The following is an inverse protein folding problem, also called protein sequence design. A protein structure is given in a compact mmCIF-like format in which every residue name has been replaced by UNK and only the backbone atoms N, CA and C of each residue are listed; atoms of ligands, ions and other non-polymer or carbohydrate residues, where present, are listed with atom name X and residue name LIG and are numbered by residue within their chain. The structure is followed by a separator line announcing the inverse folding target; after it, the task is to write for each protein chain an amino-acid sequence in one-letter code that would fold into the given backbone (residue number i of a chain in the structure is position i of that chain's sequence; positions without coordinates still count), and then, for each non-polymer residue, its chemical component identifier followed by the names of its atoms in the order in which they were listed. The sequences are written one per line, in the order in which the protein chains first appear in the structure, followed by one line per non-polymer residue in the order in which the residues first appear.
data_IF_653442443746
#
_entry.id   IF_653442443746
#
_cell.length_a   1.000
_cell.length_b   1.000
_cell.length_c   1.000
_cell.angle_alpha   90.00
_cell.angle_beta   90.00
_cell.angle_gamma   90.00
#
_symmetry.space_group_name_H-M   'P 1'
#
loop_
_entity.id
_entity.type
_entity.pdbx_description
1 polymer ?
#
# COMPACT_ATOMS: atom_id res chain seq x y z
N UNK A 1 -14.81 -22.99 -7.70
CA UNK A 1 -13.66 -22.90 -7.33
C UNK A 1 -13.89 -21.43 -6.55
N UNK A 2 -13.53 -21.45 -5.32
CA UNK A 2 -14.31 -20.48 -4.39
C UNK A 2 -13.32 -19.33 -4.97
N UNK A 3 -14.59 -18.08 -4.93
CA UNK A 3 -13.98 -16.52 -5.49
C UNK A 3 -12.51 -16.55 -4.07
N UNK A 4 -12.30 -17.00 -3.31
CA UNK A 4 -11.64 -16.56 -2.18
C UNK A 4 -10.02 -16.90 -2.73
N UNK A 5 -10.43 -18.33 -3.36
CA UNK A 5 -8.71 -18.54 -3.64
C UNK A 5 -8.20 -18.06 -5.31
N UNK A 6 -9.19 -17.28 -5.33
CA UNK A 6 -8.16 -16.41 -6.56
C UNK A 6 -7.80 -15.33 -6.62
N UNK A 7 -6.09 -15.07 -6.24
CA UNK A 7 -6.08 -13.27 -6.15
C UNK A 7 -6.50 -12.42 -6.41
N UNK A 8 -6.67 -12.54 -8.45
CA UNK A 8 -7.19 -11.52 -8.86
C UNK A 8 -8.46 -11.09 -8.36
N UNK A 9 -9.41 -11.85 -8.50
CA UNK A 9 -10.94 -11.79 -7.93
C UNK A 9 -10.96 -11.50 -6.29
N UNK A 10 -10.27 -11.62 -5.36
CA UNK A 10 -9.68 -11.19 -3.77
C UNK A 10 -9.30 -9.53 -4.29
N UNK A 11 -8.36 -8.95 -5.54
CA UNK A 11 -8.16 -7.84 -5.66
C UNK A 11 -9.32 -7.03 -5.90
N UNK A 12 -9.93 -7.68 -7.10
CA UNK A 12 -11.43 -6.86 -7.36
C UNK A 12 -12.31 -6.68 -6.48
N UNK A 13 -12.86 -7.68 -5.73
CA UNK A 13 -13.53 -7.35 -4.49
C UNK A 13 -12.86 -6.34 -3.48
N UNK A 14 -11.64 -6.45 -3.33
CA UNK A 14 -10.94 -5.05 -2.71
C UNK A 14 -10.70 -3.64 -3.19
N UNK A 15 -10.81 -4.08 -4.52
CA UNK A 15 -10.83 -2.27 -5.34
C UNK A 15 -12.51 -1.74 -5.32
N UNK A 16 -13.23 -2.54 -5.09
CA UNK A 16 -14.88 -2.27 -5.05
C UNK A 16 -15.16 -1.34 -3.77
N UNK A 17 -14.43 -2.10 -2.52
CA UNK A 17 -14.42 -1.53 -1.05
C UNK A 17 -13.33 0.11 -1.10
N UNK A 18 -12.22 0.16 -1.81
CA UNK A 18 -11.14 1.42 -2.05
C UNK A 18 -12.21 2.05 -2.86
N UNK A 19 -13.12 1.93 -3.48
CA UNK A 19 -14.17 3.11 -4.06
C UNK A 19 -15.05 3.39 -3.40
N UNK A 20 -15.58 2.90 -2.28
CA UNK A 20 -16.15 3.11 -1.44
C UNK A 20 -15.58 3.87 0.14
N UNK A 21 -14.33 3.58 0.02
CA UNK A 21 -13.37 3.59 1.27
C UNK A 21 -12.85 5.29 0.88
N UNK A 22 -12.97 4.98 -0.25
CA UNK A 22 -11.43 6.12 -0.72
C UNK A 22 -12.54 7.55 -0.45
N UNK A 23 -14.14 7.53 -0.25
CA UNK A 23 -14.98 8.77 0.83
C UNK A 23 -14.80 8.60 2.33
N UNK A 24 -14.57 7.40 2.88
CA UNK A 24 -14.25 7.43 4.52
C UNK A 24 -12.65 6.99 4.83
N UNK A 25 -11.57 7.22 4.05
CA UNK A 25 -10.25 6.89 4.45
C UNK A 25 -9.39 8.20 4.29
N UNK A 26 -10.24 9.03 5.05
CA UNK A 26 -9.67 10.72 5.22
C UNK A 26 -8.40 11.20 6.34
N UNK A 27 -7.68 10.31 6.80
CA UNK A 27 -7.08 10.31 7.87
C UNK A 27 -5.44 9.70 7.15
N UNK A 28 -5.17 10.83 6.86
CA UNK A 28 -3.60 10.04 7.15
C UNK A 28 -2.24 10.87 7.71
N UNK A 29 -1.30 10.39 7.82
CA UNK A 29 -0.19 11.13 8.17
C UNK A 29 0.78 10.96 7.18
N UNK A 30 1.22 12.07 6.51
CA UNK A 30 2.63 12.15 5.75
C UNK A 30 3.79 12.30 6.38
N UNK A 31 5.09 11.44 6.38
CA UNK A 31 6.35 11.75 7.20
C UNK A 31 7.30 11.96 6.15
N UNK A 32 8.06 12.88 5.87
CA UNK A 32 9.59 12.73 5.10
C UNK A 32 10.58 12.60 6.29
N UNK A 33 11.86 11.09 6.16
CA UNK A 33 12.59 11.16 6.59
C UNK A 33 13.95 11.41 5.86
N UNK A 34 14.42 12.28 6.52
CA UNK A 34 16.05 12.10 5.46
C UNK A 34 17.24 11.49 6.91
N UNK A 35 17.61 10.70 6.82
CA UNK A 35 18.69 9.66 7.16
C UNK A 35 19.46 10.52 6.89
N UNK A 36 21.11 10.49 7.63
CA UNK A 36 22.17 11.08 7.65
C UNK A 36 22.56 10.66 6.30
N UNK A 37 22.42 11.68 5.29
CA UNK A 37 23.25 11.75 3.90
C UNK A 37 22.46 10.87 2.57
N UNK A 38 21.49 11.36 2.76
CA UNK A 38 20.71 10.46 1.00
C UNK A 38 19.19 10.60 0.73
N UNK A 39 18.51 9.49 1.91
CA UNK A 39 17.00 9.13 1.41
C UNK A 39 16.23 9.74 2.00
N UNK A 40 15.37 10.96 1.41
CA UNK A 40 14.20 11.43 1.60
C UNK A 40 13.16 10.15 1.56
N UNK A 41 12.79 9.54 2.41
CA UNK A 41 11.45 8.84 2.64
C UNK A 41 10.07 9.09 2.58
N UNK A 42 9.29 9.22 1.70
CA UNK A 42 7.49 9.46 1.68
C UNK A 42 6.78 8.61 2.20
N UNK A 43 6.66 8.23 3.90
CA UNK A 43 5.84 7.82 4.77
C UNK A 43 4.37 8.16 5.09
N UNK A 44 3.58 7.56 4.98
CA UNK A 44 2.34 7.45 4.66
C UNK A 44 1.75 6.51 6.28
N UNK A 45 0.98 7.30 7.10
CA UNK A 45 0.13 5.80 8.02
C UNK A 45 -1.51 6.32 7.34
N UNK A 46 -1.85 5.45 7.05
CA UNK A 46 -3.75 5.53 6.36
C UNK A 46 -4.09 4.61 7.13
N UNK A 47 -5.38 4.79 7.70
CA UNK A 47 -6.48 3.70 8.48
C UNK A 47 -7.31 3.20 7.24
N UNK A 48 -7.06 2.59 6.59
CA UNK A 48 -8.35 1.72 5.67
C UNK A 48 -9.77 1.17 6.58
N UNK A 49 -10.63 1.25 5.43
CA UNK A 49 -11.67 0.72 6.43
C UNK A 49 -12.41 2.05 7.34
N UNK A 50 -12.16 2.82 7.23
CA UNK A 50 -12.84 4.29 8.45
C UNK A 50 -12.84 5.53 7.73
N UNK A 51 -13.92 6.34 7.98
CA UNK A 51 -14.06 7.88 7.62
C UNK A 51 -13.67 8.38 9.08
N UNK A 52 -13.41 7.85 10.11
CA UNK A 52 -13.21 8.21 11.83
C UNK A 52 -11.78 7.88 11.70
N UNK A 53 -10.90 9.19 12.55
CA UNK A 53 -9.74 9.26 12.78
C UNK A 53 -9.20 8.34 13.78
N UNK A 54 -8.39 7.18 13.48
CA UNK A 54 -8.13 5.78 14.50
C UNK A 54 -9.11 5.01 14.23
N UNK A 55 -10.33 5.16 13.96
CA UNK A 55 -11.11 4.20 13.88
C UNK A 55 -11.26 3.14 12.71
N UNK A 56 -9.87 2.96 12.20
CA UNK A 56 -9.91 1.75 11.28
C UNK A 56 -8.67 0.76 10.96
N UNK A 57 -8.05 0.00 10.68
CA UNK A 57 -6.98 -0.58 10.63
C UNK A 57 -5.73 -0.12 9.54
N UNK A 58 -5.04 0.36 10.75
CA UNK A 58 -3.46 1.06 10.13
C UNK A 58 -2.60 0.60 9.32
N UNK A 59 -2.23 1.14 8.48
CA UNK A 59 -0.97 0.53 7.57
C UNK A 59 -0.05 1.56 7.51
N UNK A 60 1.21 1.50 7.36
CA UNK A 60 2.10 1.82 6.68
C UNK A 60 2.34 1.71 5.18
N UNK A 61 3.11 2.72 4.72
CA UNK A 61 3.12 3.00 3.25
C UNK A 61 4.20 3.63 2.97
N UNK A 62 5.26 3.27 2.61
CA UNK A 62 6.38 3.58 2.05
C UNK A 62 6.58 3.96 0.41
N UNK A 63 6.59 5.10 -0.12
CA UNK A 63 6.98 5.36 -1.53
C UNK A 63 8.31 5.30 -1.94
N UNK A 64 9.09 4.37 -2.82
CA UNK A 64 10.85 5.00 -2.46
C UNK A 64 11.50 4.10 -3.83
N UNK A 65 12.02 4.30 -4.50
CA UNK A 65 12.75 3.31 -5.53
C UNK A 65 14.03 2.34 -5.28
N UNK A 66 14.65 2.93 -4.27
CA UNK A 66 15.93 2.17 -4.00
C UNK A 66 15.68 1.13 -2.74
N UNK A 67 14.72 0.71 -2.08
CA UNK A 67 15.01 0.54 -0.87
C UNK A 67 15.54 -1.83 -0.76
N UNK A 68 16.57 -1.70 -0.29
CA UNK A 68 16.42 -3.29 0.09
C UNK A 68 15.78 -3.67 1.05
N UNK A 69 15.25 -5.08 0.64
CA UNK A 69 14.69 -5.88 1.84
C UNK A 69 15.06 -5.74 3.28
N UNK A 70 16.40 -6.16 3.36
CA UNK A 70 16.47 -5.81 4.82
C UNK A 70 15.95 -4.43 5.78
N UNK A 71 16.70 -3.41 4.61
CA UNK A 71 15.71 -2.22 5.43
C UNK A 71 14.32 -2.06 5.48
N UNK A 72 13.37 -2.61 4.52
CA UNK A 72 11.72 -2.86 4.49
C UNK A 72 11.98 -3.76 5.68
N UNK A 73 12.32 -4.54 6.14
CA UNK A 73 12.04 -5.52 7.24
C UNK A 73 12.28 -5.02 8.66
N UNK A 74 13.88 -3.97 8.63
CA UNK A 74 13.66 -3.45 9.88
C UNK A 74 12.82 -2.08 10.09
N UNK A 75 12.26 -1.16 8.75
CA UNK A 75 11.60 -0.64 9.22
C UNK A 75 9.95 -0.71 9.14
N UNK A 76 9.69 -1.97 8.99
CA UNK A 76 8.58 -2.67 9.62
C UNK A 76 8.62 -2.93 10.58
N UNK A 77 9.45 -3.29 11.59
CA UNK A 77 9.44 -3.82 13.10
C UNK A 77 9.73 -2.53 13.33
N UNK A 78 11.00 -1.52 13.30
CA UNK A 78 10.44 -0.17 14.05
C UNK A 78 9.09 0.03 14.13
N UNK A 79 8.18 0.48 13.05
CA UNK A 79 7.10 1.38 12.99
C UNK A 79 5.80 0.36 13.51
N UNK A 80 5.60 -0.95 13.48
CA UNK A 80 5.16 -2.34 14.49
C UNK A 80 3.54 -1.97 14.10
N UNK A 81 3.57 -1.34 12.58
CA UNK A 81 1.81 -1.68 11.71
C UNK A 81 1.69 -3.19 11.57
N UNK A 82 0.65 -3.87 11.58
CA UNK A 82 0.46 -4.78 11.54
C UNK A 82 1.36 -5.77 9.83
N UNK A 83 1.02 -4.59 8.99
CA UNK A 83 1.38 -4.31 7.87
C UNK A 83 2.02 -3.04 7.55
N UNK A 84 3.50 -3.00 6.62
CA UNK A 84 4.10 -2.23 6.01
C UNK A 84 3.79 -2.27 4.51
N UNK A 85 3.43 -1.13 3.24
CA UNK A 85 4.02 -1.47 2.23
C UNK A 85 5.00 -0.96 1.52
N UNK A 86 5.64 -1.07 0.76
CA UNK A 86 7.07 -0.49 -0.11
C UNK A 86 6.61 -0.45 -1.51
N UNK A 87 6.53 0.53 -1.84
CA UNK A 87 5.69 0.63 -3.08
C UNK A 87 7.07 1.10 -4.04
N UNK A 88 7.55 0.87 -4.97
CA UNK A 88 8.21 1.08 -6.10
C UNK A 88 7.44 1.12 -7.31
N UNK A 89 7.67 2.56 -7.90
CA UNK A 89 7.26 2.59 -9.72
C UNK A 89 8.00 2.17 -10.54
N UNK A 90 7.67 1.45 -11.30
CA UNK A 90 8.01 0.77 -12.71
C UNK A 90 7.56 1.81 -14.03
N UNK A 91 6.55 2.00 -14.11
CA UNK A 91 6.17 2.79 -15.06
C UNK A 91 4.69 3.97 -14.66
N UNK A 92 4.18 4.33 -15.59
CA UNK A 92 2.83 5.07 -15.45
C UNK A 92 1.45 4.15 -14.52
N UNK A 93 1.91 3.10 -14.98
CA UNK A 93 0.42 1.87 -15.01
C UNK A 93 0.77 0.64 -13.60
N UNK A 94 2.18 0.72 -13.68
CA UNK A 94 2.74 -0.58 -12.86
C UNK A 94 3.56 -0.09 -11.61
N UNK A 95 3.23 -0.67 -10.73
CA UNK A 95 3.78 -0.67 -9.02
C UNK A 95 4.48 -2.04 -8.46
N UNK A 96 5.68 -2.14 -8.24
CA UNK A 96 6.04 -3.22 -7.43
C UNK A 96 5.97 -2.93 -5.97
N UNK A 97 4.74 -3.69 -5.38
CA UNK A 97 4.73 -3.62 -4.15
C UNK A 97 4.83 -4.69 -3.01
N UNK A 98 5.78 -4.82 -1.72
CA UNK A 98 6.45 -5.54 -1.26
C UNK A 98 5.30 -5.18 0.33
N UNK A 99 4.78 -6.25 0.81
CA UNK A 99 4.05 -6.38 2.56
C UNK A 99 5.05 -7.05 3.20
N UNK A 100 5.06 -6.33 4.41
CA UNK A 100 6.25 -6.58 5.56
C UNK A 100 5.32 -6.60 6.65
N UNK A 101 5.29 -7.43 7.16
CA UNK A 101 4.75 -7.85 9.16
C UNK A 101 6.20 -6.96 9.88
N UNK A 102 5.82 -6.74 11.26
CA UNK A 102 7.35 -6.70 11.69
C UNK A 102 8.05 -7.75 11.96
N UNK A 103 7.70 -9.04 11.85
CA UNK A 103 8.60 -10.34 11.26
C UNK A 103 8.92 -10.93 10.05
N UNK A 104 7.93 -10.88 9.12
CA UNK A 104 7.95 -11.50 8.06
C UNK A 104 8.02 -10.29 6.33
N UNK A 105 8.16 -11.05 5.64
CA UNK A 105 7.55 -10.36 4.09
C UNK A 105 6.76 -11.52 4.04
N UNK A 106 5.33 -10.88 3.42
CA UNK A 106 4.50 -11.63 3.24
C UNK A 106 3.66 -11.33 1.91
N UNK A 107 3.00 -12.47 1.34
CA UNK A 107 2.57 -12.26 -0.04
C UNK A 107 1.31 -11.42 -0.78
N UNK A 108 0.80 -10.78 -0.03
CA UNK A 108 -0.43 -10.03 -0.01
C UNK A 108 -1.01 -9.24 1.20
N UNK A 109 -1.10 -8.52 1.23
CA UNK A 109 -2.16 -7.75 2.42
C UNK A 109 -3.28 -6.93 1.93
N UNK A 110 -4.61 -7.15 2.42
CA UNK A 110 -5.92 -6.92 1.58
C UNK A 110 -5.63 -4.95 2.13
N UNK A 111 -5.51 -5.00 3.49
CA UNK A 111 -5.55 -3.81 4.39
C UNK A 111 -4.47 -2.55 3.56
N UNK A 112 -3.24 -3.31 3.56
CA UNK A 112 -2.16 -2.47 3.21
C UNK A 112 -2.49 -2.28 1.71
N UNK A 113 -2.74 -3.05 0.66
CA UNK A 113 -3.38 -2.87 -0.80
C UNK A 113 -3.82 -1.38 -0.81
N UNK A 114 -5.52 -1.56 -0.18
CA UNK A 114 -5.95 -0.22 -0.18
C UNK A 114 -4.87 1.11 0.12
N UNK A 115 -4.19 0.84 1.67
CA UNK A 115 -3.64 2.23 2.03
C UNK A 115 -2.55 2.25 0.95
N UNK A 116 -2.31 1.63 0.42
CA UNK A 116 -0.91 1.61 -0.88
C UNK A 116 -1.87 2.84 -1.92
N UNK A 117 -2.71 1.93 -2.53
CA UNK A 117 -3.94 3.28 -3.85
C UNK A 117 -3.68 4.31 -3.07
N UNK A 118 -4.45 4.28 -2.16
CA UNK A 118 -4.85 5.53 -1.28
C UNK A 118 -3.29 6.48 -1.61
N UNK A 119 -2.50 5.86 -0.89
CA UNK A 119 -1.17 6.48 -0.96
C UNK A 119 -0.20 7.56 -2.06
N UNK A 120 -0.75 6.20 -3.53
CA UNK A 120 -0.10 7.02 -4.75
C UNK A 120 -1.18 7.65 -4.71
N UNK A 121 -2.45 7.79 -5.13
CA UNK A 121 -3.57 8.41 -5.47
C UNK A 121 -3.42 10.37 -4.58
N UNK A 122 -2.97 10.16 -2.97
CA UNK A 122 -2.82 11.00 -2.53
C UNK A 122 -1.29 11.95 -2.99
N UNK A 123 -0.53 11.24 -3.25
CA UNK A 123 0.89 11.47 -3.77
C UNK A 123 0.38 11.97 -5.25
N UNK A 124 -0.38 12.26 -6.08
CA UNK A 124 -0.84 12.32 -7.68
C UNK A 124 -0.17 11.10 -8.15
N UNK A 125 0.57 10.36 -7.99
CA UNK A 125 1.08 9.21 -8.55
C UNK A 125 0.34 8.41 -9.79
N UNK A 126 -1.06 8.41 -9.33
CA UNK A 126 -2.52 7.55 -10.55
C UNK A 126 -3.26 8.53 -9.63
N UNK A 127 -4.70 8.48 -10.93
CA UNK A 127 -5.64 9.35 -11.10
C UNK A 127 -6.79 8.18 -11.09
N UNK A 128 -7.93 8.69 -10.95
CA UNK A 128 -9.59 7.65 -11.08
C UNK A 128 -9.82 7.75 -12.16
N UNK A 129 -10.68 6.33 -11.96
CA UNK A 129 -10.97 5.90 -13.20
C UNK A 129 -9.93 5.02 -14.30
N UNK A 130 -9.13 4.46 -13.82
CA UNK A 130 -7.95 3.90 -14.75
C UNK A 130 -7.61 2.25 -13.40
N UNK A 131 -6.81 1.77 -14.35
CA UNK A 131 -6.52 -0.04 -14.10
C UNK A 131 -5.37 0.18 -14.25
N UNK A 132 -4.64 -0.18 -12.99
CA UNK A 132 -3.11 -0.08 -12.30
C UNK A 132 -2.64 -1.17 -12.17
N UNK A 133 -1.51 -1.95 -12.21
CA UNK A 133 -1.16 -3.30 -11.54
C UNK A 133 -0.29 -3.37 -10.56
N UNK A 134 -0.19 -4.18 -10.24
CA UNK A 134 0.94 -4.14 -8.81
C UNK A 134 1.36 -5.94 -9.29
N UNK A 135 3.15 -5.37 -8.80
CA UNK A 135 3.34 -6.99 -9.01
C UNK A 135 4.07 -7.33 -7.41
N UNK A 136 3.12 -8.33 -6.93
CA UNK A 136 4.08 -9.05 -6.09
C UNK A 136 4.23 -10.21 -5.85
N UNK A 137 4.71 -10.86 -4.70
CA UNK A 137 4.46 -12.02 -4.41
C UNK A 137 3.38 -13.27 -4.94
N UNK A 138 2.57 -12.81 -4.54
CA UNK A 138 1.51 -13.85 -5.40
C UNK A 138 1.12 -13.22 -6.71
N UNK A 139 2.15 -12.63 -7.51
CA UNK A 139 1.77 -11.99 -8.91
C UNK A 139 1.53 -10.70 -9.18
N UNK A 140 1.24 -10.56 -10.48
CA UNK A 140 0.94 -9.40 -10.51
C UNK A 140 -0.58 -9.18 -10.77
N UNK A 141 -1.02 -8.16 -9.95
CA UNK A 141 -2.65 -8.37 -10.15
C UNK A 141 -2.98 -7.00 -10.50
N UNK A 142 -4.14 -6.58 -11.38
CA UNK A 142 -4.88 -5.67 -12.11
C UNK A 142 -5.28 -4.95 -10.95
N UNK A 143 -5.23 -3.81 -10.76
CA UNK A 143 -6.37 -3.06 -9.19
C UNK A 143 -7.10 -1.68 -10.02
N UNK A 144 -7.97 -1.73 -10.13
CA UNK A 144 -9.28 -0.44 -10.76
C UNK A 144 -9.20 0.59 -9.62
N UNK A 145 -8.96 1.68 -9.83
CA UNK A 145 -9.29 2.80 -9.38
C UNK A 145 -9.93 3.26 -9.62
N UNK A 146 -11.65 3.88 -8.99
CA UNK A 146 -13.11 4.53 -9.93
C UNK A 146 -13.22 5.46 -8.26
#
# INVERSE_FOLDING_TARGET
MNKIDNPAATIFEKTAIYKEINRYSKYYKHFKFRSKGELALSYYVIDAFTDTKFGGNPAGVVINENLDEEFMQKFAEEVRFSETAFIKKIDSKNFDIKFFTPTAYVELCGHATIASFQALFDSGAIEDNNTYFMKTLAGTLAVEVN
#
